data_IF_525756769768
#
_entry.id   IF_525756769768
#
_cell.length_a   1.000
_cell.length_b   1.000
_cell.length_c   1.000
_cell.angle_alpha   90.00
_cell.angle_beta   90.00
_cell.angle_gamma   90.00
#
_symmetry.space_group_name_H-M   'P 1'
#
loop_
_entity.id
_entity.type
_entity.pdbx_description
1 polymer ?
#
# COMPACT_ATOMS: atom_id res chain seq x y z
N UNK A 1 -12.05 5.52 -20.57
CA UNK A 1 -12.72 4.95 -19.19
C UNK A 1 -12.37 3.67 -19.95
N UNK A 2 -12.88 3.21 -21.28
CA UNK A 2 -12.52 2.19 -22.33
C UNK A 2 -10.99 1.17 -22.35
N UNK A 3 -9.98 1.93 -22.61
CA UNK A 3 -8.89 1.38 -22.50
C UNK A 3 -7.75 1.29 -20.85
N UNK A 4 -8.64 1.85 -19.97
CA UNK A 4 -8.16 1.39 -18.89
C UNK A 4 -8.79 0.01 -18.22
N UNK A 5 -10.32 -0.27 -18.56
CA UNK A 5 -10.75 -1.45 -18.87
C UNK A 5 -10.02 -2.45 -19.13
N UNK A 6 -9.50 -1.97 -20.38
CA UNK A 6 -9.05 -3.36 -21.26
C UNK A 6 -7.31 -3.38 -20.98
N UNK A 7 -6.92 -2.36 -20.40
CA UNK A 7 -5.84 -2.81 -19.50
C UNK A 7 -5.78 -3.82 -18.56
N UNK A 8 -6.68 -3.37 -17.74
CA UNK A 8 -7.61 -4.15 -16.63
C UNK A 8 -7.81 -5.74 -16.80
N UNK A 9 -8.81 -6.10 -17.71
CA UNK A 9 -8.91 -7.25 -18.44
C UNK A 9 -7.71 -8.26 -18.95
N UNK A 10 -6.76 -7.24 -19.40
CA UNK A 10 -5.60 -8.19 -20.43
C UNK A 10 -4.77 -8.52 -18.88
N UNK A 11 -4.81 -8.06 -18.24
CA UNK A 11 -3.93 -8.22 -16.63
C UNK A 11 -4.49 -9.22 -16.11
N UNK A 12 -6.29 -9.56 -16.73
CA UNK A 12 -6.13 -10.52 -15.41
C UNK A 12 -6.93 -11.09 -15.68
N UNK A 13 -7.41 -11.64 -17.31
CA UNK A 13 -7.90 -12.48 -18.27
C UNK A 13 -7.89 -13.84 -18.30
N UNK A 14 -6.44 -13.78 -17.94
CA UNK A 14 -5.80 -15.29 -17.84
C UNK A 14 -5.78 -15.76 -16.27
N UNK A 15 -6.31 -14.64 -15.53
CA UNK A 15 -6.88 -15.49 -14.07
C UNK A 15 -8.19 -15.62 -13.68
N UNK A 16 -9.26 -14.73 -14.48
CA UNK A 16 -10.73 -15.04 -14.34
C UNK A 16 -11.12 -16.38 -15.52
N UNK A 17 -10.88 -16.19 -16.37
CA UNK A 17 -11.13 -17.47 -17.82
C UNK A 17 -10.43 -18.51 -17.75
N UNK A 18 -11.37 -19.79 -18.11
CA UNK A 18 -10.91 -21.01 -17.76
C UNK A 18 -11.31 -21.45 -16.32
N UNK A 19 -11.13 -20.53 -15.20
CA UNK A 19 -11.38 -21.34 -14.36
C UNK A 19 -12.41 -21.66 -13.50
N UNK A 20 -13.65 -22.17 -14.13
CA UNK A 20 -14.85 -21.99 -13.62
C UNK A 20 -15.95 -21.58 -12.44
N UNK A 21 -14.99 -20.77 -12.66
CA UNK A 21 -15.48 -19.21 -11.84
C UNK A 21 -17.35 -18.55 -12.16
N UNK A 22 -18.23 -18.54 -11.35
CA UNK A 22 -19.64 -17.97 -11.60
C UNK A 22 -18.82 -16.65 -12.62
N UNK A 23 -20.07 -16.58 -13.48
CA UNK A 23 -19.87 -15.04 -14.77
C UNK A 23 -20.28 -14.14 -13.72
N UNK A 24 -21.23 -14.18 -13.03
CA UNK A 24 -21.54 -13.20 -12.01
C UNK A 24 -20.40 -12.55 -11.39
N UNK A 25 -19.63 -13.60 -10.20
CA UNK A 25 -18.15 -13.31 -9.92
C UNK A 25 -17.44 -12.52 -10.85
N UNK A 26 -17.26 -13.36 -11.80
CA UNK A 26 -16.59 -12.32 -12.89
C UNK A 26 -16.77 -10.76 -13.07
N UNK A 27 -18.35 -10.86 -13.41
CA UNK A 27 -18.84 -9.46 -13.60
C UNK A 27 -19.42 -8.45 -12.32
N UNK A 28 -19.50 -8.42 -11.50
CA UNK A 28 -19.31 -8.17 -9.99
C UNK A 28 -17.94 -7.66 -9.82
N UNK A 29 -16.50 -8.11 -9.81
CA UNK A 29 -15.45 -7.95 -9.96
C UNK A 29 -14.95 -6.79 -10.71
N UNK A 30 -15.65 -7.21 -12.03
CA UNK A 30 -14.95 -5.86 -13.34
C UNK A 30 -16.00 -4.75 -12.51
N UNK A 31 -16.94 -5.03 -12.48
CA UNK A 31 -17.57 -3.38 -12.11
C UNK A 31 -17.65 -2.78 -10.68
N UNK A 32 -16.66 -3.48 -9.84
CA UNK A 32 -16.28 -3.10 -8.27
C UNK A 32 -14.81 -2.14 -9.25
N UNK A 33 -13.99 -2.83 -9.96
CA UNK A 33 -13.00 -1.98 -10.36
C UNK A 33 -13.08 -0.87 -11.38
N UNK A 34 -14.30 -0.83 -11.81
CA UNK A 34 -14.66 -0.21 -12.44
C UNK A 34 -14.99 1.55 -12.35
N UNK A 35 -15.21 1.16 -10.54
CA UNK A 35 -15.71 2.25 -9.83
C UNK A 35 -14.10 3.12 -9.66
N UNK A 36 -13.04 2.59 -9.59
CA UNK A 36 -11.81 3.39 -9.42
C UNK A 36 -11.26 3.50 -11.01
N UNK A 37 -11.89 3.45 -11.67
CA UNK A 37 -11.54 3.84 -13.25
C UNK A 37 -12.20 4.79 -13.28
N UNK A 38 -13.42 5.38 -12.49
CA UNK A 38 -14.68 6.40 -13.07
C UNK A 38 -13.52 7.46 -12.37
N UNK A 39 -13.13 7.59 -11.11
CA UNK A 39 -12.41 8.41 -10.37
C UNK A 39 -11.21 9.21 -11.31
N UNK A 40 -10.31 8.51 -11.92
CA UNK A 40 -9.37 8.72 -12.92
C UNK A 40 -9.95 9.27 -14.07
N UNK A 41 -11.21 8.78 -14.65
CA UNK A 41 -11.55 9.03 -15.84
C UNK A 41 -12.01 10.96 -16.36
N UNK A 42 -13.07 10.45 -15.33
CA UNK A 42 -13.96 12.12 -15.28
C UNK A 42 -12.59 13.37 -14.84
N UNK A 43 -11.63 13.44 -14.49
CA UNK A 43 -10.66 14.99 -15.02
C UNK A 43 -10.19 14.48 -16.07
N UNK A 44 -9.51 13.26 -16.72
CA UNK A 44 -8.81 13.05 -18.03
C UNK A 44 -9.79 13.56 -19.09
N UNK A 45 -11.37 13.05 -18.71
CA UNK A 45 -12.49 13.53 -19.61
C UNK A 45 -12.19 15.32 -19.51
N UNK A 46 -12.52 15.64 -18.82
CA UNK A 46 -12.72 17.16 -18.81
C UNK A 46 -11.51 18.11 -19.26
N UNK A 47 -10.49 17.31 -19.13
CA UNK A 47 -9.08 18.24 -19.79
C UNK A 47 -9.06 17.89 -21.33
N UNK A 48 -9.50 16.74 -21.80
CA UNK A 48 -10.09 16.62 -23.30
C UNK A 48 -10.95 17.15 -23.82
N UNK A 49 -11.71 17.04 -23.27
CA UNK A 49 -13.39 17.86 -23.81
C UNK A 49 -12.72 19.79 -23.91
N UNK A 50 -12.69 19.97 -22.73
CA UNK A 50 -12.17 21.24 -22.84
C UNK A 50 -11.22 21.91 -23.78
N UNK A 51 -10.16 21.74 -23.75
CA UNK A 51 -8.69 21.27 -25.39
C UNK A 51 -10.08 21.64 -26.42
N UNK A 52 -10.78 20.59 -26.64
CA UNK A 52 -11.11 20.34 -28.02
C UNK A 52 -12.40 21.29 -28.23
N UNK A 53 -13.18 21.54 -27.31
CA UNK A 53 -14.62 22.76 -27.07
C UNK A 53 -13.75 24.65 -27.31
N UNK A 54 -12.59 24.65 -26.46
CA UNK A 54 -12.00 25.76 -26.58
C UNK A 54 -11.13 25.75 -27.53
N UNK A 55 -10.60 25.20 -28.21
CA UNK A 55 -9.97 24.53 -29.51
C UNK A 55 -10.70 25.09 -30.63
N UNK A 56 -11.61 24.41 -30.93
CA UNK A 56 -12.48 24.49 -31.95
C UNK A 56 -13.04 26.41 -31.47
N UNK A 57 -13.36 26.54 -30.74
CA UNK A 57 -14.18 28.28 -30.75
C UNK A 57 -12.84 28.88 -31.07
N UNK A 58 -11.71 28.43 -31.05
CA UNK A 58 -10.66 29.36 -31.25
C UNK A 58 -10.41 29.37 -32.86
N UNK A 59 -10.57 27.82 -33.33
CA UNK A 59 -10.19 27.74 -34.78
C UNK A 59 -11.51 28.19 -35.62
N UNK A 60 -12.18 28.38 -35.31
CA UNK A 60 -13.45 29.08 -36.24
C UNK A 60 -13.76 30.53 -36.17
N UNK A 61 -13.09 30.89 -35.10
CA UNK A 61 -13.16 32.60 -34.99
C UNK A 61 -14.40 32.95 -34.48
N UNK A 62 -14.61 32.41 -33.89
CA UNK A 62 -15.83 32.74 -32.73
C UNK A 62 -15.16 33.03 -31.75
N UNK A 63 -14.53 32.98 -31.06
CA UNK A 63 -13.14 33.59 -30.26
C UNK A 63 -13.39 34.79 -30.14
N UNK A 64 -12.96 35.35 -31.45
CA UNK A 64 -12.59 36.59 -32.11
C UNK A 64 -13.96 37.72 -32.20
N UNK A 65 -15.06 36.99 -32.83
CA UNK A 65 -16.10 37.50 -32.73
C UNK A 65 -16.88 37.81 -31.40
N UNK A 66 -16.92 36.77 -30.31
CA UNK A 66 -17.06 37.19 -29.33
C UNK A 66 -16.05 38.44 -28.66
N UNK A 67 -14.88 38.65 -28.65
CA UNK A 67 -13.79 39.63 -28.32
C UNK A 67 -14.21 40.99 -29.16
N UNK A 68 -14.75 40.49 -30.44
CA UNK A 68 -15.07 41.92 -31.37
C UNK A 68 -16.25 42.41 -30.54
N UNK A 69 -17.37 41.98 -30.23
CA UNK A 69 -18.33 42.07 -29.17
C UNK A 69 -18.50 42.57 -28.04
N UNK A 70 -16.90 43.24 -27.41
CA UNK A 70 -16.79 43.31 -26.43
C UNK A 70 -16.93 42.70 -25.07
N UNK A 71 -16.48 41.52 -25.48
CA UNK A 71 -16.94 40.17 -24.18
C UNK A 71 -15.70 39.48 -23.93
N UNK A 72 -15.36 39.38 -22.44
CA UNK A 72 -14.21 38.96 -21.69
C UNK A 72 -14.40 37.72 -21.83
N UNK A 73 -12.99 36.75 -22.53
CA UNK A 73 -13.11 35.57 -22.34
C UNK A 73 -13.70 34.66 -21.64
N UNK A 74 -13.38 35.14 -20.53
CA UNK A 74 -13.70 34.69 -18.82
C UNK A 74 -14.80 34.51 -19.04
N UNK A 75 -16.05 35.10 -19.83
CA UNK A 75 -17.34 34.64 -19.15
C UNK A 75 -17.76 33.60 -19.68
N UNK A 76 -16.75 32.88 -21.00
CA UNK A 76 -17.05 32.16 -21.43
C UNK A 76 -16.25 30.81 -20.87
N UNK A 77 -15.55 30.93 -20.21
CA UNK A 77 -14.89 30.12 -19.58
C UNK A 77 -15.04 29.42 -17.84
N UNK A 78 -16.05 30.61 -17.49
CA UNK A 78 -16.76 30.34 -16.02
C UNK A 78 -17.92 29.43 -16.08
N UNK A 79 -18.80 29.32 -17.17
CA UNK A 79 -20.10 28.01 -17.16
C UNK A 79 -19.00 26.94 -16.95
N UNK A 80 -18.11 26.71 -17.51
CA UNK A 80 -17.58 25.50 -17.84
C UNK A 80 -17.02 25.55 -16.43
N UNK A 81 -16.11 26.11 -15.54
CA UNK A 81 -15.80 26.19 -14.45
C UNK A 81 -16.90 25.49 -13.51
N UNK A 82 -17.82 26.48 -13.13
CA UNK A 82 -18.83 26.23 -12.70
C UNK A 82 -19.63 24.80 -12.81
N UNK A 83 -19.83 23.96 -13.82
CA UNK A 83 -19.60 22.41 -14.32
C UNK A 83 -18.77 21.82 -13.79
N UNK A 84 -17.58 22.15 -13.56
CA UNK A 84 -16.44 21.37 -13.53
C UNK A 84 -16.05 21.26 -11.52
N UNK A 85 -16.86 22.38 -11.41
CA UNK A 85 -17.39 22.21 -9.02
C UNK A 85 -18.23 21.62 -8.65
N UNK A 86 -19.48 21.31 -9.82
CA UNK A 86 -20.16 20.41 -9.60
C UNK A 86 -19.48 18.88 -10.06
N UNK A 87 -18.73 18.58 -10.84
CA UNK A 87 -18.01 17.65 -11.23
C UNK A 87 -17.12 17.20 -10.27
N UNK A 88 -16.33 18.08 -9.25
CA UNK A 88 -15.34 18.00 -8.60
C UNK A 88 -16.46 17.42 -7.35
N UNK A 89 -17.60 17.87 -6.63
CA UNK A 89 -18.30 17.50 -5.99
C UNK A 89 -18.50 16.36 -5.66
N UNK A 90 -19.00 15.86 -7.06
CA UNK A 90 -19.75 14.54 -7.46
C UNK A 90 -18.88 13.36 -7.31
N UNK A 91 -17.35 13.68 -8.09
CA UNK A 91 -16.24 12.62 -7.96
C UNK A 91 -15.80 12.78 -6.57
N UNK A 92 -15.85 13.71 -6.10
CA UNK A 92 -15.13 13.73 -4.49
C UNK A 92 -16.80 12.65 -3.28
N UNK A 93 -17.76 12.75 -3.85
CA UNK A 93 -18.68 12.41 -2.75
C UNK A 93 -18.09 10.80 -3.06
N UNK A 94 -18.02 10.74 -4.45
CA UNK A 94 -17.92 9.01 -5.56
C UNK A 94 -16.54 8.51 -4.47
N UNK A 95 -15.46 9.28 -4.76
CA UNK A 95 -14.68 8.97 -3.89
C UNK A 95 -14.41 8.70 -2.36
N UNK A 96 -15.23 9.63 -1.76
CA UNK A 96 -14.84 8.95 -0.39
C UNK A 96 -16.19 7.81 0.33
N UNK A 97 -17.45 7.83 -0.71
CA UNK A 97 -18.46 6.66 -0.16
C UNK A 97 -18.55 6.10 -0.76
N UNK A 98 -18.82 5.40 -2.63
CA UNK A 98 -18.84 4.80 -3.42
C UNK A 98 -17.37 3.97 -3.57
N UNK A 99 -16.47 4.63 -4.09
CA UNK A 99 -15.50 3.76 -4.15
C UNK A 99 -14.68 2.66 -3.26
N UNK A 100 -14.96 3.16 -1.78
CA UNK A 100 -14.17 2.74 -0.81
C UNK A 100 -15.36 1.32 -0.81
N UNK A 101 -16.47 1.30 -0.84
CA UNK A 101 -16.91 -0.20 -0.58
C UNK A 101 -17.05 -0.77 -2.14
N UNK A 102 -16.93 -0.34 -3.26
CA UNK A 102 -16.52 -1.02 -4.00
C UNK A 102 -15.24 -1.73 -4.51
N UNK A 103 -14.28 -1.04 -3.58
CA UNK A 103 -12.94 -1.84 -3.39
C UNK A 103 -13.03 -2.62 -2.03
N UNK A 104 -13.46 -2.33 -1.68
CA UNK A 104 -13.78 -3.55 0.02
C UNK A 104 -14.56 -4.85 -1.13
N UNK A 105 -15.83 -4.68 -1.93
CA UNK A 105 -16.28 -5.97 -2.24
C UNK A 105 -15.16 -6.71 -3.39
N UNK A 106 -14.47 -6.10 -4.06
CA UNK A 106 -13.52 -6.51 -4.89
C UNK A 106 -12.42 -7.01 -4.15
N UNK A 107 -11.96 -6.53 -3.28
CA UNK A 107 -10.88 -6.84 -1.94
C UNK A 107 -11.69 -8.60 -1.83
N UNK A 108 -12.68 -8.54 -1.15
CA UNK A 108 -13.44 -10.14 -0.37
C UNK A 108 -13.48 -11.00 -1.45
N UNK A 109 -13.79 -10.73 -2.98
CA UNK A 109 -14.22 -11.39 -3.71
C UNK A 109 -12.61 -11.80 -4.25
N UNK A 110 -11.56 -11.04 -4.42
CA UNK A 110 -10.22 -11.58 -4.82
C UNK A 110 -9.86 -12.59 -3.75
N UNK A 111 -10.04 -12.50 -2.38
CA UNK A 111 -9.52 -13.39 -1.61
C UNK A 111 -10.57 -14.70 -1.69
N UNK A 112 -11.98 -14.57 -1.52
CA UNK A 112 -12.63 -15.95 -1.98
C UNK A 112 -12.17 -16.32 -3.15
N UNK A 113 -11.70 -15.98 -3.83
CA UNK A 113 -11.58 -17.16 -5.50
C UNK A 113 -10.04 -17.54 -5.40
N UNK A 114 -9.30 -16.68 -4.89
CA UNK A 114 -7.49 -17.01 -4.40
C UNK A 114 -7.80 -18.07 -3.10
N UNK A 115 -9.28 -18.27 -2.43
CA UNK A 115 -9.01 -19.39 -1.62
C UNK A 115 -9.76 -20.38 -2.14
N UNK A 116 -10.60 -20.45 -2.84
CA UNK A 116 -12.15 -21.39 -3.61
C UNK A 116 -10.64 -21.77 -4.80
N UNK A 117 -9.70 -22.13 -5.02
CA UNK A 117 -8.68 -22.65 -6.08
C UNK A 117 -7.53 -22.28 -5.75
N UNK A 118 -6.53 -23.27 -4.31
CA UNK A 118 -4.78 -23.41 -4.33
C UNK A 118 -4.09 -23.71 -5.22
N UNK A 119 -4.40 -24.17 -6.26
CA UNK A 119 -4.05 -24.76 -7.79
C UNK A 119 -3.89 -23.09 -8.54
N UNK A 120 -4.41 -21.67 -8.37
CA UNK A 120 -4.30 -20.53 -8.74
C UNK A 120 -3.02 -20.14 -8.85
N UNK A 121 -2.12 -19.77 -8.31
CA UNK A 121 -1.20 -18.73 -7.97
C UNK A 121 0.41 -20.11 -8.00
N UNK A 122 -0.06 -21.13 -8.33
CA UNK A 122 1.46 -22.43 -8.54
C UNK A 122 2.44 -21.12 -9.73
N UNK A 123 3.41 -20.63 -9.12
CA UNK A 123 3.98 -20.02 -9.96
C UNK A 123 5.80 -20.67 -10.01
N UNK A 124 6.15 -21.17 -11.04
CA UNK A 124 7.69 -22.05 -11.70
C UNK A 124 8.50 -21.70 -10.44
N UNK A 125 9.63 -22.62 -10.28
CA UNK A 125 9.95 -22.00 -8.77
C UNK A 125 9.82 -21.10 -7.47
N UNK A 126 8.67 -21.14 -7.17
CA UNK A 126 7.96 -20.44 -6.04
C UNK A 126 7.75 -21.07 -4.88
N UNK A 127 7.82 -21.05 -3.37
CA UNK A 127 7.29 -21.65 -2.41
C UNK A 127 5.71 -21.53 -2.75
N UNK A 128 5.05 -22.44 -2.98
CA UNK A 128 3.51 -21.95 -2.35
C UNK A 128 3.02 -22.84 -0.94
N UNK A 129 2.41 -21.76 0.22
CA UNK A 129 1.71 -21.93 1.25
C UNK A 129 0.08 -21.88 1.26
N UNK A 130 -0.41 -22.02 0.49
CA UNK A 130 -1.43 -21.81 -0.06
C UNK A 130 -2.93 -23.01 0.79
N UNK A 131 -2.03 -24.05 1.40
CA UNK A 131 -2.94 -25.27 1.80
C UNK A 131 -2.30 -25.31 3.12
N UNK A 132 -3.08 -24.90 4.39
CA UNK A 132 -2.79 -25.67 5.35
C UNK A 132 -1.52 -26.63 5.87
N UNK A 133 -0.61 -26.87 6.22
CA UNK A 133 -0.03 -27.91 6.89
C UNK A 133 1.04 -28.30 5.62
N UNK A 134 1.16 -27.56 4.67
CA UNK A 134 2.07 -27.84 3.18
C UNK A 134 2.28 -26.91 2.59
N UNK A 135 3.76 -26.79 2.39
CA UNK A 135 4.60 -25.80 0.97
C UNK A 135 4.67 -26.61 -0.04
N UNK A 136 4.34 -26.04 -1.60
CA UNK A 136 4.64 -27.55 -2.38
C UNK A 136 5.80 -25.66 -2.99
N UNK A 137 6.80 -26.65 -4.01
CA UNK A 137 7.42 -26.20 -4.96
C UNK A 137 7.38 -27.07 -5.87
N UNK A 138 7.31 -26.05 -7.00
CA UNK A 138 7.09 -26.45 -8.60
C UNK A 138 8.16 -25.90 -9.62
N UNK A 139 8.64 -27.09 -10.38
CA UNK A 139 9.65 -26.38 -10.77
C UNK A 139 9.11 -26.27 -12.57
N UNK A 140 8.45 -26.44 -13.08
CA UNK A 140 7.82 -26.37 -14.31
C UNK A 140 5.81 -26.73 -14.11
N UNK A 141 5.36 -25.84 -14.50
CA UNK A 141 3.75 -25.82 -14.63
C UNK A 141 3.57 -25.90 -16.09
N UNK A 142 2.87 -26.94 -16.88
CA UNK A 142 2.20 -26.97 -18.08
C UNK A 142 0.93 -26.33 -17.94
N UNK A 143 1.01 -25.20 -18.23
CA UNK A 143 -0.68 -24.82 -17.86
C UNK A 143 -1.92 -25.20 -18.97
N UNK A 144 -1.42 -26.13 -20.20
CA UNK A 144 -2.64 -26.63 -21.36
C UNK A 144 -2.54 -27.79 -20.83
N UNK A 145 -1.76 -28.65 -20.41
CA UNK A 145 -2.36 -29.82 -19.74
C UNK A 145 -2.33 -30.35 -18.37
N UNK A 146 -2.41 -28.79 -16.95
CA UNK A 146 -2.88 -28.75 -15.70
C UNK A 146 -1.43 -30.02 -15.14
N UNK A 147 -0.20 -30.66 -15.78
CA UNK A 147 0.41 -31.30 -15.64
C UNK A 147 1.74 -30.75 -14.70
N UNK A 148 1.87 -30.66 -13.79
CA UNK A 148 2.72 -30.47 -12.71
C UNK A 148 4.38 -31.14 -12.82
N UNK A 149 5.97 -31.05 -12.95
CA UNK A 149 7.10 -31.10 -13.15
C UNK A 149 7.85 -30.67 -11.97
N UNK A 150 8.54 -32.04 -11.50
CA UNK A 150 9.59 -31.74 -10.56
C UNK A 150 9.13 -30.73 -9.57
N UNK A 151 8.04 -32.36 -8.80
CA UNK A 151 7.31 -31.41 -7.70
C UNK A 151 7.82 -31.83 -6.23
N UNK A 152 8.34 -30.73 -5.00
CA UNK A 152 8.61 -30.93 -3.89
C UNK A 152 7.23 -29.89 -2.93
N UNK A 153 6.92 -31.25 -1.92
CA UNK A 153 6.20 -30.99 -0.89
C UNK A 153 6.60 -31.54 0.31
N UNK A 154 6.34 -30.07 1.30
CA UNK A 154 6.81 -29.57 2.39
C UNK A 154 5.53 -30.39 3.44
N UNK A 155 5.45 -31.06 4.33
CA UNK A 155 4.43 -31.23 5.02
C UNK A 155 4.93 -31.04 6.76
N UNK A 156 4.33 -29.81 7.10
CA UNK A 156 4.84 -29.41 8.28
C UNK A 156 3.55 -30.14 9.23
N UNK A 157 4.31 -30.39 10.42
CA UNK A 157 3.61 -31.45 11.12
C UNK A 157 2.60 -30.80 12.07
N UNK A 158 1.29 -31.23 11.83
CA UNK A 158 0.16 -30.58 12.29
C UNK A 158 -0.06 -31.64 13.64
N UNK A 159 0.16 -31.04 14.96
CA UNK A 159 -0.18 -32.44 16.22
C UNK A 159 0.31 -33.21 16.31
N UNK A 160 1.57 -33.65 16.50
CA UNK A 160 2.76 -34.44 17.14
C UNK A 160 2.58 -35.49 15.89
N UNK A 161 2.37 -35.31 14.31
CA UNK A 161 2.73 -35.92 12.98
C UNK A 161 3.62 -35.64 12.89
N UNK A 162 4.21 -36.34 12.29
CA UNK A 162 5.79 -36.57 11.44
C UNK A 162 5.94 -34.88 10.21
N UNK A 163 7.41 -34.31 10.09
CA UNK A 163 7.67 -33.80 8.93
C UNK A 163 7.82 -35.06 8.12
N UNK A 164 7.16 -34.48 6.47
CA UNK A 164 7.64 -35.48 5.79
C UNK A 164 7.71 -34.40 4.08
N UNK A 165 8.55 -35.24 3.90
CA UNK A 165 9.13 -34.40 2.37
C UNK A 165 8.93 -35.26 1.19
N UNK A 166 7.99 -34.60 -0.06
CA UNK A 166 7.39 -35.84 -0.97
C UNK A 166 8.15 -35.09 -2.15
N UNK A 167 8.99 -35.91 -2.66
CA UNK A 167 9.34 -35.34 -4.33
C UNK A 167 8.68 -36.40 -5.43
N UNK A 168 8.19 -35.81 -6.48
CA UNK A 168 7.48 -36.32 -7.78
C UNK A 168 8.26 -35.75 -8.84
N UNK A 169 8.11 -37.04 -9.77
CA UNK A 169 8.66 -36.25 -11.07
C UNK A 169 7.38 -35.54 -11.91
N UNK A 170 6.34 -36.01 -11.89
CA UNK A 170 5.04 -35.71 -12.27
C UNK A 170 3.85 -35.32 -11.26
N UNK A 171 2.96 -34.69 -11.48
CA UNK A 171 1.78 -34.44 -11.17
C UNK A 171 1.01 -34.26 -12.01
N UNK A 172 -0.96 -34.59 -11.26
CA UNK A 172 -1.58 -33.91 -12.02
C UNK A 172 -2.59 -34.06 -10.86
N UNK A 173 -2.73 -32.25 -11.15
CA UNK A 173 -3.84 -31.56 -9.87
C UNK A 173 -5.33 -31.92 -11.08
N UNK A 174 -5.79 -32.88 -9.68
CA UNK A 174 -7.66 -32.60 -10.66
C UNK A 174 -8.34 -32.48 -9.13
N UNK A 175 -9.59 -30.76 -9.59
CA UNK A 175 -10.44 -30.61 -8.61
C UNK A 175 -11.55 -31.75 -8.71
N UNK A 176 -11.85 -32.31 -8.44
CA UNK A 176 -13.64 -33.03 -8.36
C UNK A 176 -14.22 -32.09 -7.54
N UNK A 177 -15.73 -31.64 -8.53
CA UNK A 177 -16.58 -31.28 -8.18
C UNK A 177 -17.17 -30.57 -6.43
N UNK A 178 -16.39 -31.90 -5.53
CA UNK A 178 -17.27 -32.00 -3.91
C UNK A 178 -16.25 -31.68 -3.60
N UNK A 179 -15.19 -30.75 -3.68
CA UNK A 179 -14.91 -30.03 -2.47
C UNK A 179 -13.61 -30.21 -2.14
N UNK A 180 -13.01 -31.43 -2.98
CA UNK A 180 -11.80 -32.23 -3.18
C UNK A 180 -10.78 -32.41 -4.24
N UNK A 181 -9.76 -31.66 -3.53
CA UNK A 181 -8.53 -31.19 -4.87
C UNK A 181 -7.55 -32.53 -4.42
N UNK A 182 -7.36 -33.33 -5.69
CA UNK A 182 -6.48 -34.46 -5.34
C UNK A 182 -5.34 -34.41 -6.90
N UNK A 183 -4.25 -34.06 -5.98
CA UNK A 183 -2.97 -34.20 -6.55
C UNK A 183 -2.24 -35.93 -6.87
N UNK A 184 -2.43 -35.97 -7.99
CA UNK A 184 -1.99 -37.28 -7.98
C UNK A 184 -0.50 -37.37 -8.60
N UNK A 185 0.51 -37.62 -8.29
CA UNK A 185 1.65 -37.72 -8.01
C UNK A 185 2.20 -39.36 -8.56
N UNK A 186 2.99 -39.06 -9.32
CA UNK A 186 3.76 -40.64 -10.40
C UNK A 186 5.20 -40.26 -10.53
N UNK A 187 6.31 -41.36 -10.06
CA UNK A 187 6.86 -41.70 -9.70
C UNK A 187 8.13 -40.66 -8.93
N UNK A 188 7.98 -41.10 -7.43
CA UNK A 188 8.76 -40.19 -6.41
C UNK A 188 9.11 -41.07 -5.20
N UNK A 189 9.33 -40.28 -4.03
CA UNK A 189 9.56 -40.54 -2.92
C UNK A 189 9.26 -39.76 -1.91
N UNK A 190 9.08 -40.62 -0.81
CA UNK A 190 8.37 -40.09 0.44
C UNK A 190 9.37 -40.03 1.29
N UNK A 191 10.14 -38.94 1.79
CA UNK A 191 10.74 -39.20 3.65
C UNK A 191 10.22 -38.42 4.05
N UNK A 192 10.08 -39.42 5.36
CA UNK A 192 9.24 -39.06 6.82
C UNK A 192 10.37 -39.26 7.90
N UNK A 193 10.03 -38.28 8.63
CA UNK A 193 10.81 -38.37 9.59
C UNK A 193 9.94 -38.26 11.08
N UNK A 194 10.03 -39.39 11.95
CA UNK A 194 9.66 -40.16 12.64
C UNK A 194 10.36 -39.74 14.09
N UNK A 195 9.48 -38.94 14.86
CA UNK A 195 9.78 -38.44 16.21
C UNK A 195 10.18 -39.56 17.35
N UNK A 196 11.87 -40.08 17.50
CA UNK A 196 11.32 -41.28 18.88
C UNK A 196 11.16 -40.69 20.12
N UNK A 197 11.42 -41.69 20.97
CA UNK A 197 10.85 -41.62 22.37
C UNK A 197 11.32 -40.23 23.27
N UNK A 198 12.54 -40.04 22.51
CA UNK A 198 13.72 -39.03 22.96
C UNK A 198 14.00 -37.99 21.87
N UNK A 199 13.92 -36.78 22.45
CA UNK A 199 14.34 -35.80 21.26
C UNK A 199 15.24 -35.84 20.44
N UNK A 200 16.31 -36.81 20.71
CA UNK A 200 17.48 -37.13 19.91
C UNK A 200 17.36 -37.75 18.72
N UNK A 201 16.55 -38.78 18.97
CA UNK A 201 16.34 -40.05 17.82
C UNK A 201 15.32 -39.46 17.34
N UNK A 202 15.76 -39.00 15.27
CA UNK A 202 14.67 -39.10 14.70
C UNK A 202 15.03 -40.29 13.78
N UNK A 203 14.22 -41.30 13.49
CA UNK A 203 14.24 -42.16 11.98
C UNK A 203 13.68 -41.77 11.21
N UNK A 204 14.14 -41.64 10.30
CA UNK A 204 14.15 -41.06 8.90
C UNK A 204 13.80 -42.77 8.02
N UNK A 205 12.65 -42.26 7.48
CA UNK A 205 11.90 -43.63 6.70
C UNK A 205 11.63 -42.90 5.11
N UNK A 206 12.24 -43.67 4.16
CA UNK A 206 11.95 -43.53 2.95
C UNK A 206 11.25 -44.60 2.01
N UNK A 207 10.25 -44.37 1.53
CA UNK A 207 9.28 -45.16 0.72
C UNK A 207 8.99 -44.40 -0.89
N UNK A 208 9.65 -45.22 -1.84
CA UNK A 208 9.47 -44.57 -3.48
C UNK A 208 8.17 -45.44 -3.81
N UNK A 209 7.57 -44.58 -4.22
CA UNK A 209 6.16 -44.99 -4.77
C UNK A 209 6.12 -44.56 -6.45
N UNK A 210 5.32 -45.70 -7.10
CA UNK A 210 4.66 -45.49 -8.51
C UNK A 210 3.76 -44.07 -8.67
N UNK A 211 3.05 -44.40 -8.34
CA UNK A 211 1.62 -43.46 -7.81
C UNK A 211 1.20 -43.14 -6.74
N UNK A 212 0.85 -42.11 -6.11
CA UNK A 212 0.52 -41.65 -4.78
C UNK A 212 -0.38 -40.51 -4.95
N UNK A 213 -1.64 -40.69 -4.49
CA UNK A 213 -2.38 -39.83 -4.22
C UNK A 213 -2.46 -39.02 -2.85
N UNK A 214 -2.56 -37.80 -2.95
CA UNK A 214 -2.71 -36.63 -1.86
C UNK A 214 -3.92 -35.84 -2.16
N UNK A 215 -4.95 -36.22 -1.08
CA UNK A 215 -6.40 -35.22 -1.44
C UNK A 215 -6.51 -34.55 0.00
N UNK A 216 -6.75 -32.98 -0.53
CA UNK A 216 -7.15 -32.35 0.25
C UNK A 216 -8.53 -31.95 0.34
N UNK A 217 -9.14 -31.70 1.57
CA UNK A 217 -10.28 -31.33 1.98
C UNK A 217 -10.71 -29.93 1.29
N UNK A 218 -10.71 -30.01 0.37
CA UNK A 218 -11.51 -27.84 0.36
C UNK A 218 -12.43 -27.99 0.80
N UNK A 219 -13.72 -28.23 1.39
CA UNK A 219 -14.97 -28.06 2.13
C UNK A 219 -14.73 -26.64 2.95
N UNK A 220 -13.70 -26.38 3.79
CA UNK A 220 -13.05 -24.71 4.01
C UNK A 220 -12.95 -23.83 3.46
N UNK A 221 -12.61 -24.44 2.00
CA UNK A 221 -11.74 -24.06 0.99
C UNK A 221 -12.65 -23.46 -0.22
N UNK A 222 -13.87 -24.51 -0.19
CA UNK A 222 -14.98 -24.20 -1.40
C UNK A 222 -15.30 -22.58 -1.27
N UNK A 223 -15.39 -22.57 -2.38
CA UNK A 223 -15.98 -21.07 -3.22
C UNK A 223 -17.35 -20.90 -1.95
N UNK A 224 -17.09 -20.35 -0.54
CA UNK A 224 -17.89 -19.80 -0.12
C UNK A 224 -18.02 -17.98 -0.06
N UNK A 225 -19.31 -17.59 -0.59
CA UNK A 225 -19.36 -16.35 -0.35
C UNK A 225 -19.01 -15.56 0.81
N UNK A 226 -17.59 -15.62 1.23
CA UNK A 226 -17.88 -14.85 2.56
C UNK A 226 -18.48 -12.98 2.29
N UNK A 227 -19.26 -12.97 3.30
CA UNK A 227 -19.91 -11.66 3.40
C UNK A 227 -18.80 -10.44 3.74
N UNK A 228 -18.37 -9.69 2.62
CA UNK A 228 -17.59 -8.57 2.89
C UNK A 228 -17.58 -7.83 4.35
N UNK A 229 -19.20 -7.86 5.13
CA UNK A 229 -18.89 -6.93 6.53
C UNK A 229 -18.07 -7.50 7.34
N UNK A 230 -17.95 -9.20 7.53
CA UNK A 230 -17.21 -9.46 8.09
C UNK A 230 -15.82 -9.76 8.27
N UNK A 231 -14.86 -8.92 7.12
CA UNK A 231 -13.58 -8.93 6.93
C UNK A 231 -12.84 -7.12 7.42
N UNK A 232 -11.70 -7.24 8.01
CA UNK A 232 -11.42 -6.05 8.05
C UNK A 232 -11.07 -5.23 6.92
N UNK A 233 -11.62 -3.43 7.07
CA UNK A 233 -11.46 -2.83 6.38
C UNK A 233 -9.94 -2.12 5.93
N UNK A 234 -9.32 -1.72 5.05
CA UNK A 234 -8.14 -1.32 5.11
C UNK A 234 -8.24 0.43 4.07
N UNK A 235 -6.73 0.96 4.40
CA UNK A 235 -6.93 1.99 3.83
C UNK A 235 -7.79 2.51 2.98
N UNK A 236 -7.97 1.96 1.58
CA UNK A 236 -8.67 2.05 0.85
C UNK A 236 -9.96 1.63 0.66
N UNK A 237 -10.29 1.00 1.62
CA UNK A 237 -11.40 0.19 1.38
C UNK A 237 -12.34 0.93 2.41
N UNK A 238 -11.85 2.14 3.37
CA UNK A 238 -12.79 2.96 4.17
C UNK A 238 -12.81 3.90 3.75
N UNK A 239 -13.56 5.07 4.33
CA UNK A 239 -14.09 6.28 4.23
C UNK A 239 -12.80 7.23 4.50
N UNK A 240 -12.94 8.30 4.34
CA UNK A 240 -11.57 9.28 4.88
C UNK A 240 -11.71 9.48 6.37
N UNK A 241 -13.14 9.68 6.85
CA UNK A 241 -13.52 9.82 8.14
C UNK A 241 -13.82 8.55 8.90
N UNK A 242 -13.75 7.39 8.48
CA UNK A 242 -13.20 5.92 9.21
C UNK A 242 -11.59 6.28 9.23
N UNK A 243 -10.89 6.20 7.69
CA UNK A 243 -9.26 6.33 8.28
C UNK A 243 -9.02 7.44 9.22
N UNK A 244 -9.75 8.82 9.46
CA UNK A 244 -9.31 9.45 10.27
C UNK A 244 -8.95 9.21 11.87
N UNK A 245 -10.30 8.62 12.18
CA UNK A 245 -10.76 7.76 13.61
C UNK A 245 -9.49 6.53 13.61
N UNK A 246 -9.24 5.90 12.79
CA UNK A 246 -7.80 4.64 12.92
C UNK A 246 -6.71 5.57 12.82
N UNK A 247 -6.25 6.32 11.90
CA UNK A 247 -5.05 7.24 12.09
C UNK A 247 -5.01 7.74 13.93
N UNK A 248 -5.81 8.82 14.22
CA UNK A 248 -6.21 9.25 15.65
C UNK A 248 -5.82 8.22 16.59
N UNK A 249 -6.22 7.34 16.11
CA UNK A 249 -6.51 5.72 17.44
C UNK A 249 -4.87 5.42 17.32
N UNK A 250 -4.24 5.02 15.87
CA UNK A 250 -2.81 4.46 16.33
C UNK A 250 -1.49 5.51 16.40
N UNK A 251 -2.26 7.13 16.52
CA UNK A 251 -1.29 8.29 16.98
C UNK A 251 -1.44 8.20 18.57
N UNK A 252 -2.72 7.89 19.27
CA UNK A 252 -2.54 7.70 20.55
C UNK A 252 -2.14 6.75 21.54
N UNK A 253 -2.13 5.35 20.36
CA UNK A 253 -1.16 4.23 21.14
C UNK A 253 0.66 4.39 20.89
N UNK A 254 0.80 5.77 19.77
CA UNK A 254 2.27 6.06 19.76
C UNK A 254 2.46 7.01 20.80
N UNK A 255 1.33 7.57 21.40
CA UNK A 255 2.03 8.83 22.05
C UNK A 255 1.65 7.96 23.60
N UNK A 256 1.12 7.06 23.72
CA UNK A 256 0.50 5.94 25.44
C UNK A 256 2.06 5.17 25.05
N UNK A 257 2.64 4.55 24.08
CA UNK A 257 4.10 4.25 24.36
C UNK A 257 5.38 4.88 24.92
N UNK A 258 4.39 6.00 24.09
CA UNK A 258 6.04 7.19 24.30
C UNK A 258 5.85 7.43 25.88
N UNK A 259 5.12 7.39 26.65
CA UNK A 259 4.26 8.00 27.86
C UNK A 259 5.11 6.88 28.79
N UNK A 260 5.03 5.39 28.07
CA UNK A 260 5.39 4.09 29.12
C UNK A 260 6.95 4.06 28.83
N UNK A 261 7.53 4.27 27.29
CA UNK A 261 8.73 4.69 27.48
C UNK A 261 9.76 5.62 28.21
N UNK A 262 9.07 6.55 28.37
CA UNK A 262 9.43 7.75 29.00
C UNK A 262 9.99 7.27 31.03
N UNK A 263 8.32 6.74 31.37
CA UNK A 263 8.17 6.35 32.71
C UNK A 263 9.31 5.00 33.13
N UNK A 264 9.61 4.19 32.50
CA UNK A 264 10.57 3.04 31.79
C UNK A 264 11.90 3.58 32.15
N UNK A 265 12.20 4.86 31.53
CA UNK A 265 13.15 5.39 31.32
C UNK A 265 13.73 6.31 32.52
N UNK A 266 12.72 6.48 33.12
CA UNK A 266 12.89 7.20 34.25
C UNK A 266 12.52 6.44 35.76
N UNK A 267 12.35 5.31 35.56
CA UNK A 267 11.97 4.25 36.69
C UNK A 267 12.91 3.34 36.65
N UNK A 268 13.82 2.86 35.50
CA UNK A 268 15.50 2.68 35.62
C UNK A 268 15.98 3.96 35.68
N UNK A 269 16.64 4.05 37.41
CA UNK A 269 17.70 4.99 37.26
C UNK A 269 18.59 4.66 36.15
N UNK A 270 19.66 5.36 36.12
CA UNK A 270 19.97 5.83 34.69
C UNK A 270 21.72 5.01 35.38
N UNK A 271 21.77 4.53 36.58
CA UNK A 271 22.63 3.80 37.04
C UNK A 271 22.74 2.10 36.89
N UNK A 272 23.16 1.62 35.96
CA UNK A 272 23.04 0.02 35.49
C UNK A 272 23.26 -0.58 36.49
N UNK A 273 23.31 -0.30 37.42
CA UNK A 273 23.21 -1.16 38.26
C UNK A 273 21.98 -1.31 39.81
N UNK A 274 22.06 -2.28 39.52
CA UNK A 274 20.76 -3.44 40.37
C UNK A 274 21.42 -3.27 41.56
N UNK A 275 21.73 -2.62 42.71
CA UNK A 275 22.24 -2.25 43.94
C UNK A 275 22.27 -3.24 45.13
N UNK A 276 21.00 -4.15 44.55
CA UNK A 276 20.81 -5.67 45.32
C UNK A 276 21.77 -6.94 44.59
N UNK A 277 22.59 -6.34 43.42
CA UNK A 277 23.49 -7.38 43.04
C UNK A 277 24.76 -6.72 42.70
N UNK A 278 25.09 -5.33 43.10
CA UNK A 278 26.51 -4.89 43.54
C UNK A 278 26.97 -5.08 45.23
N UNK A 279 28.40 -4.73 44.45
CA UNK A 279 29.27 -5.01 45.90
C UNK A 279 29.32 -4.28 46.95
N UNK A 280 28.98 -4.71 47.90
CA UNK A 280 28.66 -4.49 49.92
C UNK A 280 29.18 -3.01 49.91
N UNK A 281 30.03 -2.28 49.47
CA UNK A 281 31.01 -0.94 49.30
C UNK A 281 30.18 -0.31 48.68
N UNK A 282 29.80 -0.78 47.27
CA UNK A 282 29.00 0.20 46.26
C UNK A 282 27.66 0.47 46.49
N UNK A 283 27.06 -0.63 47.39
CA UNK A 283 25.74 -0.12 47.68
C UNK A 283 25.64 0.49 48.66
N UNK A 284 26.29 0.68 50.19
CA UNK A 284 26.77 1.52 51.03
C UNK A 284 27.25 2.97 50.81
N UNK A 285 27.46 2.86 49.70
CA UNK A 285 28.36 4.24 49.05
C UNK A 285 26.69 4.67 48.25
N UNK A 286 25.73 4.71 47.56
CA UNK A 286 24.76 4.45 47.04
C UNK A 286 23.27 4.88 47.99
N UNK A 287 23.31 4.26 48.81
CA UNK A 287 22.60 4.32 50.15
C UNK A 287 22.27 5.07 50.92
N UNK A 288 23.87 6.01 51.09
CA UNK A 288 23.79 6.84 52.27
C UNK A 288 24.39 6.58 53.32
N UNK A 289 24.40 5.16 53.75
CA UNK A 289 24.55 4.90 54.89
C UNK A 289 26.17 4.92 55.50
N UNK A 290 26.69 5.79 54.59
CA UNK A 290 28.44 5.77 55.36
C UNK A 290 28.32 7.33 55.15
N UNK A 291 28.39 8.16 55.97
CA UNK A 291 29.04 9.93 56.07
C UNK A 291 30.14 10.22 55.82
N UNK A 292 31.10 9.15 55.29
CA UNK A 292 32.25 9.34 54.90
C UNK A 292 32.40 9.32 53.80
N UNK A 293 31.79 8.68 52.62
CA UNK A 293 32.00 8.90 51.99
C UNK A 293 31.61 10.07 50.33
N UNK A 294 33.14 10.66 50.49
CA UNK A 294 32.32 11.72 48.92
C UNK A 294 31.82 11.36 48.07
N UNK A 295 30.70 12.18 47.62
CA UNK A 295 30.35 11.94 45.78
C UNK A 295 31.10 11.84 44.88
N UNK A 296 31.52 10.95 44.43
CA UNK A 296 32.35 10.50 43.27
C UNK A 296 31.59 11.38 42.01
N UNK A 297 32.54 12.09 41.56
CA UNK A 297 32.85 13.28 40.63
C UNK A 297 32.29 12.40 39.03
N UNK A 298 33.07 11.11 38.60
CA UNK A 298 32.71 10.15 38.04
C UNK A 298 32.43 8.65 38.33
N UNK A 299 31.78 8.11 36.93
CA UNK A 299 31.85 6.53 37.60
C UNK A 299 32.87 5.93 37.47
N UNK A 300 33.91 6.60 36.58
CA UNK A 300 35.65 5.74 36.61
C UNK A 300 36.18 5.89 38.10
N UNK A 301 36.12 7.01 38.43
CA UNK A 301 37.13 7.07 39.99
C UNK A 301 36.02 5.69 41.12
N UNK A 302 34.57 5.83 40.93
CA UNK A 302 34.13 4.76 41.70
C UNK A 302 34.43 3.28 41.41
N UNK A 303 35.00 2.79 40.42
CA UNK A 303 35.24 1.80 39.74
C UNK A 303 37.10 1.74 40.29
N UNK A 304 38.04 2.65 40.14
CA UNK A 304 38.72 2.48 40.43
C UNK A 304 39.14 2.30 41.83
N UNK A 305 38.22 2.44 42.88
CA UNK A 305 38.61 2.28 44.39
C UNK A 305 37.69 0.47 44.48
N UNK A 306 37.81 0.07 43.92
CA UNK A 306 37.78 -1.50 43.68
C UNK A 306 38.93 -1.92 43.93
N UNK A 307 39.66 -2.76 45.17
CA UNK A 307 40.64 -3.04 45.37
C UNK A 307 41.27 -4.61 44.32
N UNK A 308 39.90 -5.05 44.20
CA UNK A 308 40.14 -6.57 43.18
C UNK A 308 39.61 -6.33 41.76
N UNK A 309 40.59 -6.78 40.68
CA UNK A 309 40.53 -6.29 39.46
C UNK A 309 38.85 -6.87 38.68
N UNK A 310 39.50 -8.18 39.63
CA UNK A 310 38.05 -9.18 38.95
C UNK A 310 36.55 -8.47 39.17
N UNK A 311 36.90 -7.92 40.20
CA UNK A 311 35.33 -6.87 40.61
C UNK A 311 35.24 -5.89 39.71
N UNK A 312 36.15 -5.23 39.34
CA UNK A 312 36.10 -3.64 38.52
C UNK A 312 35.47 -4.37 36.93
N UNK A 313 36.65 -5.71 36.80
CA UNK A 313 36.13 -6.10 35.35
C UNK A 313 34.82 -6.83 35.37
N UNK A 314 34.20 -7.27 36.21
CA UNK A 314 32.77 -7.07 36.30
C UNK A 314 31.75 -6.24 36.39
N UNK A 315 31.65 -5.61 36.99
CA UNK A 315 31.13 -3.66 37.28
C UNK A 315 30.97 -3.16 35.77
N UNK A 316 32.82 -3.52 35.24
CA UNK A 316 32.87 -2.80 34.18
C UNK A 316 31.87 -3.58 32.60
N UNK A 317 31.38 -5.16 32.94
CA UNK A 317 30.96 -5.70 31.87
C UNK A 317 29.57 -5.75 32.26
N UNK A 318 28.78 -5.39 33.48
CA UNK A 318 28.00 -5.16 34.09
C UNK A 318 27.04 -3.91 33.14
N UNK A 319 27.94 -2.97 33.35
CA UNK A 319 27.95 -1.65 32.79
C UNK A 319 27.66 -1.46 31.44
N UNK A 320 28.57 -2.45 30.72
CA UNK A 320 27.98 -2.46 29.13
C UNK A 320 27.52 -3.26 28.91
N UNK A 321 26.86 -4.76 29.67
CA UNK A 321 25.78 -4.99 29.18
C UNK A 321 24.38 -4.35 29.52
N UNK A 322 24.32 -3.72 30.36
CA UNK A 322 23.09 -2.36 30.78
C UNK A 322 22.88 -1.56 29.40
N UNK A 323 24.08 -0.54 29.45
CA UNK A 323 23.90 -0.38 27.88
C UNK A 323 23.54 -0.51 26.44
N UNK A 324 23.94 -1.90 26.55
CA UNK A 324 23.79 -2.51 25.11
C UNK A 324 22.41 -3.08 25.48
N UNK A 325 21.50 -3.40 26.42
CA UNK A 325 19.97 -3.76 26.36
C UNK A 325 19.28 -2.37 26.40
N UNK A 326 20.12 -1.57 27.18
CA UNK A 326 19.03 0.11 26.54
C UNK A 326 19.43 0.40 25.31
N UNK A 327 20.68 0.46 24.78
CA UNK A 327 20.58 0.56 23.31
C UNK A 327 19.86 -0.02 22.45
N UNK A 328 19.68 -1.65 23.00
CA UNK A 328 18.59 -2.20 21.55
C UNK A 328 17.38 -2.03 22.40
N UNK A 329 17.08 -1.70 23.02
CA UNK A 329 15.46 -0.65 23.69
C UNK A 329 15.05 0.17 23.03
N UNK A 330 16.00 1.21 23.06
CA UNK A 330 15.94 2.35 22.22
C UNK A 330 15.84 2.07 20.42
N UNK A 331 16.61 1.06 20.20
CA UNK A 331 16.41 0.72 18.35
C UNK A 331 15.03 -0.01 18.25
N UNK A 332 14.76 -1.01 19.10
CA UNK A 332 13.33 -1.24 19.23
C UNK A 332 11.86 -0.54 19.34
N UNK A 333 12.09 0.88 20.00
CA UNK A 333 11.11 1.21 19.83
C UNK A 333 11.40 2.49 19.16
N UNK A 334 12.67 3.10 19.01
CA UNK A 334 12.15 3.67 17.50
C UNK A 334 11.73 2.77 16.25
N UNK A 335 12.35 1.85 15.95
CA UNK A 335 11.69 0.74 15.05
C UNK A 335 10.21 0.66 15.25
N UNK A 336 9.27 0.50 16.11
CA UNK A 336 8.24 0.01 16.14
C UNK A 336 7.51 1.61 16.30
N UNK A 337 7.86 2.44 16.61
CA UNK A 337 7.24 3.59 16.52
C UNK A 337 7.37 4.27 14.95
N UNK A 338 8.45 3.63 14.51
CA UNK A 338 9.04 4.49 12.93
C UNK A 338 7.69 3.72 12.01
N UNK A 339 7.14 2.12 11.76
CA UNK A 339 6.51 1.73 11.41
C UNK A 339 5.14 2.40 11.59
N UNK A 340 4.98 2.66 12.83
CA UNK A 340 3.60 3.36 13.29
C UNK A 340 3.09 4.66 12.35
N UNK A 341 3.99 5.29 12.71
CA UNK A 341 4.27 6.72 12.35
C UNK A 341 3.41 6.59 10.35
N UNK A 342 4.71 5.92 9.73
CA UNK A 342 5.01 5.49 8.49
C UNK A 342 2.82 5.03 8.27
N UNK A 343 2.72 4.07 8.93
CA UNK A 343 0.94 3.64 8.93
C UNK A 343 0.21 4.65 9.02
N UNK A 344 0.46 5.94 9.77
CA UNK A 344 -0.42 7.08 10.07
C UNK A 344 -0.25 7.83 9.01
N UNK A 345 0.92 8.31 8.12
CA UNK A 345 1.19 9.09 6.81
C UNK A 345 0.40 7.99 5.57
N UNK A 346 0.57 7.23 5.76
CA UNK A 346 -0.06 6.04 4.47
C UNK A 346 -1.69 6.50 4.66
N UNK A 347 -2.25 6.21 6.00
CA UNK A 347 -4.29 7.14 6.14
C UNK A 347 -4.17 7.95 5.56
N UNK A 348 -2.96 9.36 5.75
CA UNK A 348 -3.39 10.69 5.43
C UNK A 348 -3.05 10.99 3.97
N UNK A 349 -2.37 9.74 3.46
CA UNK A 349 -2.07 9.96 2.09
C UNK A 349 -3.47 9.85 1.63
N UNK A 350 -4.34 8.88 1.70
CA UNK A 350 -5.44 8.21 1.19
C UNK A 350 -6.10 8.99 1.62
N UNK A 351 -6.48 9.98 2.88
CA UNK A 351 -7.18 11.04 2.72
C UNK A 351 -7.42 11.92 1.48
N UNK A 352 -6.05 12.49 2.17
CA UNK A 352 -5.76 13.17 0.85
C UNK A 352 -5.81 13.06 -0.07
N UNK A 353 -5.70 12.26 -0.90
CA UNK A 353 -5.66 11.42 -2.34
C UNK A 353 -7.75 11.61 -2.95
N UNK A 354 -8.24 11.38 -2.02
CA UNK A 354 -9.68 11.07 -1.90
C UNK A 354 -10.21 12.68 -2.82
N UNK A 355 -9.60 13.57 -2.05
CA UNK A 355 -10.03 15.20 -2.67
C UNK A 355 -8.71 15.66 -3.32
N UNK A 356 -8.08 15.52 -3.23
CA UNK A 356 -6.71 16.21 -4.20
C UNK A 356 -7.21 15.61 -6.24
N UNK A 357 -7.20 14.41 -6.39
CA UNK A 357 -7.77 13.27 -7.46
C UNK A 357 -8.75 14.06 -8.34
N UNK A 358 -10.23 13.94 -7.52
CA UNK A 358 -10.91 15.02 -7.88
C UNK A 358 -10.69 16.44 -7.89
N UNK A 359 -10.48 17.18 -7.21
CA UNK A 359 -9.57 18.95 -7.39
C UNK A 359 -9.23 18.68 -8.85
N UNK A 360 -8.50 17.62 -9.27
CA UNK A 360 -8.07 17.96 -10.99
C UNK A 360 -9.29 18.19 -11.77
N UNK A 361 -10.40 17.93 -11.54
CA UNK A 361 -11.37 18.32 -12.49
C UNK A 361 -11.89 20.06 -12.55
N UNK A 362 -11.28 20.82 -11.64
CA UNK A 362 -11.34 22.34 -11.90
C UNK A 362 -10.05 22.55 -12.32
N UNK A 363 -8.55 22.41 -12.00
CA UNK A 363 -7.62 22.36 -12.59
C UNK A 363 -7.77 22.20 -14.00
N UNK A 364 -8.27 21.14 -14.33
CA UNK A 364 -8.17 20.82 -15.78
C UNK A 364 -9.16 21.72 -16.56
N UNK A 365 -10.04 22.33 -16.14
CA UNK A 365 -10.43 23.14 -16.81
C UNK A 365 -10.19 24.68 -16.52
N UNK A 366 -9.39 24.62 -15.66
CA UNK A 366 -8.69 26.04 -15.71
C UNK A 366 -7.01 26.50 -16.95
N UNK A 367 -6.56 25.07 -16.93
CA UNK A 367 -5.79 25.01 -17.44
C UNK A 367 -6.07 24.66 -19.48
N UNK A 368 -7.00 23.99 -19.41
CA UNK A 368 -7.59 23.15 -20.43
C UNK A 368 -8.01 24.21 -21.52
N UNK A 369 -8.61 25.06 -20.86
CA UNK A 369 -9.48 26.29 -21.90
C UNK A 369 -8.27 27.24 -22.52
N UNK A 370 -7.38 28.25 -21.68
CA UNK A 370 -6.73 28.90 -21.98
C UNK A 370 -5.43 28.35 -23.26
N UNK A 371 -5.04 26.84 -22.81
CA UNK A 371 -4.43 25.85 -23.65
C UNK A 371 -4.97 25.65 -25.36
N UNK A 372 -6.42 25.47 -25.09
CA UNK A 372 -7.07 25.49 -26.23
C UNK A 372 -7.47 26.58 -26.72
N UNK A 373 -7.81 27.59 -26.71
CA UNK A 373 -7.86 29.24 -27.52
C UNK A 373 -6.10 29.39 -27.87
N UNK A 374 -5.26 29.09 -27.45
CA UNK A 374 -3.94 29.42 -27.37
C UNK A 374 -3.68 28.52 -28.27
N UNK A 375 -3.68 27.24 -28.81
CA UNK A 375 -3.45 26.36 -29.75
C UNK A 375 -4.25 26.69 -31.20
N UNK A 376 -5.46 27.65 -31.16
CA UNK A 376 -6.27 27.33 -32.00
C UNK A 376 -6.33 26.18 -32.92
N UNK A 377 -6.43 25.53 -32.41
CA UNK A 377 -6.59 24.20 -33.01
C UNK A 377 -7.62 23.14 -32.48
N UNK A 378 -9.09 22.92 -33.17
CA UNK A 378 -9.88 21.85 -32.42
C UNK A 378 -9.53 20.38 -32.58
N UNK A 379 -8.71 20.09 -33.38
CA UNK A 379 -8.49 19.05 -33.59
C UNK A 379 -7.77 17.67 -32.35
N UNK A 380 -8.87 16.78 -32.77
CA UNK A 380 -8.82 15.24 -31.36
C UNK A 380 -7.70 15.47 -31.30
N UNK A 381 -6.57 14.76 -32.56
CA UNK A 381 -4.80 14.30 -32.56
C UNK A 381 -4.39 15.72 -31.85
N UNK A 382 -4.62 16.64 -32.17
CA UNK A 382 -3.64 17.74 -31.29
C UNK A 382 -4.23 17.91 -29.51
N UNK A 383 -5.36 17.79 -29.34
CA UNK A 383 -6.10 17.85 -28.21
C UNK A 383 -5.79 16.79 -27.62
N UNK A 384 -5.33 15.53 -28.19
CA UNK A 384 -4.92 14.03 -27.19
C UNK A 384 -3.42 14.17 -26.99
N UNK A 385 -3.05 14.80 -27.93
CA UNK A 385 -1.58 14.78 -27.28
C UNK A 385 -1.03 16.07 -26.44
N UNK A 386 -1.77 17.07 -26.61
CA UNK A 386 -1.50 18.03 -25.04
C UNK A 386 -2.03 17.48 -24.10
N UNK A 387 -3.19 17.05 -24.13
CA UNK A 387 -3.96 16.43 -22.85
C UNK A 387 -3.05 15.13 -22.48
N UNK A 388 -2.38 14.32 -22.99
CA UNK A 388 -1.47 13.13 -22.71
C UNK A 388 0.25 13.65 -21.93
N UNK A 389 0.63 14.49 -22.10
CA UNK A 389 1.17 15.17 -21.96
C UNK A 389 1.06 15.58 -20.36
N UNK A 390 0.05 16.67 -20.48
CA UNK A 390 -0.13 17.27 -19.33
C UNK A 390 -0.63 16.25 -18.07
N UNK A 391 -1.42 15.34 -18.39
CA UNK A 391 -1.95 14.14 -17.81
C UNK A 391 -0.71 13.02 -16.97
N UNK A 392 -0.31 12.95 -17.76
CA UNK A 392 1.16 12.33 -17.54
C UNK A 392 2.13 12.99 -16.54
N UNK A 393 2.47 14.15 -16.53
CA UNK A 393 2.98 14.95 -16.01
C UNK A 393 2.11 15.28 -14.20
N UNK A 394 1.35 15.45 -14.54
CA UNK A 394 0.15 15.20 -13.32
C UNK A 394 0.27 13.88 -12.48
N UNK A 395 0.13 12.95 -13.04
CA UNK A 395 -0.26 11.51 -12.40
C UNK A 395 1.20 10.64 -12.28
N UNK A 396 2.42 11.36 -13.04
CA UNK A 396 3.77 11.13 -12.79
C UNK A 396 3.81 12.01 -11.07
N UNK A 397 3.48 13.07 -11.25
CA UNK A 397 3.86 14.34 -9.84
C UNK A 397 2.93 13.50 -8.35
N UNK A 398 1.95 13.27 -9.00
CA UNK A 398 1.11 12.50 -7.65
C UNK A 398 1.54 11.25 -6.93
N UNK A 399 2.11 10.03 -8.07
CA UNK A 399 2.21 8.79 -7.76
C UNK A 399 3.55 9.02 -7.20
N UNK A 400 5.08 10.03 -7.37
CA UNK A 400 5.88 10.39 -6.30
C UNK A 400 6.04 10.79 -5.36
N UNK A 401 4.83 11.81 -5.42
CA UNK A 401 4.53 12.71 -4.05
C UNK A 401 3.75 11.82 -3.24
N UNK A 402 3.16 10.43 -3.16
CA UNK A 402 2.72 9.35 -2.37
C UNK A 402 3.32 8.70 -2.51
N UNK A 403 4.59 8.05 -3.01
CA UNK A 403 5.69 7.20 -2.74
C UNK A 403 6.61 7.80 -1.40
N UNK A 404 6.91 9.32 -1.94
CA UNK A 404 7.72 9.99 -1.44
C UNK A 404 7.13 10.27 0.65
N UNK A 405 6.06 10.47 0.59
CA UNK A 405 4.83 10.55 1.90
C UNK A 405 4.63 8.89 2.32
N UNK A 406 4.52 8.42 1.98
CA UNK A 406 4.40 6.96 2.46
C UNK A 406 5.73 6.85 3.05
N UNK A 407 6.97 6.93 2.73
CA UNK A 407 8.15 6.56 3.19
C UNK A 407 8.60 7.55 3.99
N UNK A 408 7.80 8.53 4.45
CA UNK A 408 7.90 9.53 5.38
C UNK A 408 8.57 10.92 5.13
N UNK A 409 9.11 10.95 3.69
CA UNK A 409 10.24 12.05 2.97
C UNK A 409 9.35 13.13 3.38
N UNK A 410 8.23 13.49 2.85
CA UNK A 410 7.73 14.40 2.86
C UNK A 410 6.02 14.32 3.51
N UNK A 411 5.03 15.16 4.00
CA UNK A 411 4.55 15.54 4.77
C UNK A 411 3.21 15.06 3.87
N UNK A 412 2.08 14.30 4.16
CA UNK A 412 1.24 13.84 3.22
C UNK A 412 0.73 14.63 2.62
N UNK A 413 0.20 16.21 3.27
CA UNK A 413 -0.39 16.73 2.43
C UNK A 413 0.24 17.46 1.34
N UNK A 414 1.66 17.84 1.56
CA UNK A 414 2.55 18.70 0.20
C UNK A 414 2.52 17.21 -0.81
N UNK A 415 2.94 16.25 -0.74
CA UNK A 415 3.06 14.96 -1.07
C UNK A 415 1.45 14.67 -2.44
N UNK A 416 0.43 15.24 -1.82
CA UNK A 416 -1.02 15.16 -2.15
C UNK A 416 -1.29 16.32 -3.41
N UNK A 417 -1.00 17.50 -2.39
CA UNK A 417 -1.54 18.80 -2.96
C UNK A 417 -0.46 19.95 -3.81
N UNK A 418 1.11 19.27 -3.81
CA UNK A 418 2.17 20.08 -4.55
C UNK A 418 1.96 20.36 -6.16
N UNK A 419 1.40 19.33 -6.74
CA UNK A 419 1.10 19.19 -7.75
C UNK A 419 -0.17 20.17 -8.26
N UNK A 420 -1.48 20.04 -7.46
CA UNK A 420 -2.18 20.42 -7.77
C UNK A 420 -2.78 22.61 -7.38
N UNK A 421 -1.34 22.83 -6.38
CA UNK A 421 -0.95 24.02 -6.58
C UNK A 421 -0.42 24.43 -7.73
N UNK A 422 0.71 23.28 -8.09
CA UNK A 422 1.40 24.09 -9.32
C UNK A 422 0.53 24.27 -10.78
N UNK A 423 -0.44 23.65 -10.66
CA UNK A 423 -1.31 23.73 -11.72
C UNK A 423 -2.53 25.04 -11.52
N UNK A 424 -2.77 25.07 -10.37
CA UNK A 424 -3.43 26.01 -10.04
C UNK A 424 -2.80 27.59 -10.72
N UNK A 425 -1.63 27.36 -9.99
CA UNK A 425 -1.09 28.92 -10.53
C UNK A 425 -0.45 29.00 -12.02
N UNK A 426 -0.08 27.89 -12.42
CA UNK A 426 0.02 27.93 -14.08
C UNK A 426 -1.60 28.28 -14.89
N UNK A 427 -2.79 27.77 -14.43
CA UNK A 427 -3.53 27.62 -14.90
C UNK A 427 -4.79 29.41 -14.69
N UNK A 428 -3.96 29.76 -13.66
CA UNK A 428 -4.24 30.93 -13.05
C UNK A 428 -3.50 32.01 -13.97
N UNK A 429 -2.47 31.70 -14.26
CA UNK A 429 -1.44 32.71 -14.94
C UNK A 429 -2.10 32.82 -16.23
N UNK A 430 -2.47 31.69 -17.02
CA UNK A 430 -2.60 31.42 -18.52
C UNK A 430 -4.26 31.69 -18.97
N UNK A 431 -4.67 31.86 -17.84
CA UNK A 431 -6.07 32.69 -17.63
C UNK A 431 -5.84 33.69 -17.96
N UNK A 432 -4.89 34.98 -17.08
CA UNK A 432 -5.07 35.96 -16.59
C UNK A 432 -4.50 36.44 -18.12
N UNK A 433 -3.47 35.56 -18.56
CA UNK A 433 -2.83 36.07 -20.22
C UNK A 433 -3.85 35.83 -21.25
N UNK A 434 -4.58 35.21 -21.18
CA UNK A 434 -5.53 35.29 -22.29
C UNK A 434 -6.39 36.37 -22.12
N UNK A 435 -6.78 36.49 -21.10
CA UNK A 435 -8.32 37.69 -20.50
C UNK A 435 -7.05 38.96 -20.83
N UNK A 436 -5.79 39.17 -20.11
CA UNK A 436 -4.91 40.46 -21.00
C UNK A 436 -4.43 40.85 -22.12
N UNK A 437 -4.66 39.62 -22.70
CA UNK A 437 -4.11 40.25 -24.24
C UNK A 437 -5.65 41.11 -24.70
N UNK A 438 -6.69 41.06 -24.12
CA UNK A 438 -8.08 41.37 -24.69
C UNK A 438 -7.60 43.15 -24.17
N UNK A 439 -7.25 42.67 -22.85
CA UNK A 439 -7.39 44.73 -22.53
C UNK A 439 -6.25 45.46 -23.54
N UNK A 440 -5.51 44.89 -23.68
CA UNK A 440 -4.13 45.79 -24.56
C UNK A 440 -4.85 45.94 -25.92
N UNK A 441 -5.51 45.19 -26.22
CA UNK A 441 -6.42 45.69 -27.71
C UNK A 441 -7.28 46.35 -28.03
N UNK A 442 -7.84 46.52 -26.53
CA UNK A 442 -8.73 47.17 -26.43
C UNK A 442 -8.17 49.11 -26.06
N UNK A 443 -7.18 48.90 -25.81
CA UNK A 443 -6.35 50.32 -25.47
C UNK A 443 -6.00 50.13 -26.16
N UNK A 444 -5.44 50.35 -27.43
CA UNK A 444 -5.09 50.48 -28.67
C UNK A 444 -6.07 50.96 -29.36
N UNK A 445 -7.06 50.62 -29.62
CA UNK A 445 -8.59 50.93 -30.60
C UNK A 445 -8.81 52.09 -29.97
N UNK A 446 -8.38 52.98 -28.74
CA UNK A 446 -9.41 53.68 -27.94
C UNK A 446 -8.30 55.13 -28.42
N UNK A 447 -7.50 54.81 -28.70
CA UNK A 447 -6.23 55.94 -29.29
C UNK A 447 -6.24 56.38 -31.13
N UNK A 448 -7.23 55.64 -31.87
CA UNK A 448 -7.78 56.50 -33.17
C UNK A 448 -9.53 56.44 -33.29
#
# INVERSE_FOLDING_TARGET
MFLLLMQFLMLHVDKLVGKGLPIFVVIELILSNLAYMVVLAVPMAILVSTLIAFGKFSEWNELNAVRAAGINPIRLIMPVLIISVALFAGTAYFSNYILPEANHKARSLFIDIRMAKPGFDLEENTFYEGIDGYTFLVRKVDVESDTLRDITIFQEPVEDRYRAFIRADRGVLESNGDQTLSLYLNDGSILRSIPGERRTDETMERTDFTRYRLSFDLSELAFSRTNPEDRSRTGRTMSAEAMKVVADSVRKEVDNEFEKFTERTQQSEMIPFNVDQSPSIYRRAVSGEDENLQPYETPYEAVNLLENPQTQISVINLSINSLNRYRADVENYKANIGWRNLRVAEFWVEIHKKISIPFACMLFVLIGAPIGILTRNGNLGVAALISAAILTIYFMAIIQGEKLADRGAIPPYLGMWAINIVYLVIGFFLTLHVCSAFRITNLWRKSD
#
